data_IF_067500279369
#
_entry.id   IF_067500279369
#
_cell.length_a   1.000
_cell.length_b   1.000
_cell.length_c   1.000
_cell.angle_alpha   90.00
_cell.angle_beta   90.00
_cell.angle_gamma   90.00
#
_symmetry.space_group_name_H-M   'P 1'
#
loop_
_entity.id
_entity.type
_entity.pdbx_description
1 polymer ?
#
# COMPACT_ATOMS: atom_id res chain seq x y z
N UNK A 1 18.00 35.56 -21.75
CA UNK A 1 16.95 36.24 -22.38
C UNK A 1 15.34 34.81 -21.94
N UNK A 2 14.64 35.63 -21.66
CA UNK A 2 13.43 34.90 -20.82
C UNK A 2 12.68 34.29 -22.30
N UNK A 3 12.45 33.28 -22.23
CA UNK A 3 11.34 32.62 -22.98
C UNK A 3 9.83 32.31 -21.87
N UNK A 4 9.12 32.67 -21.81
CA UNK A 4 7.86 32.31 -21.05
C UNK A 4 7.02 31.68 -21.83
N UNK A 5 5.94 30.47 -21.08
CA UNK A 5 5.74 29.15 -21.63
C UNK A 5 3.89 29.56 -21.66
N UNK A 6 4.04 29.13 -23.08
CA UNK A 6 2.16 28.94 -23.51
C UNK A 6 1.39 27.77 -23.65
N UNK A 7 1.49 27.15 -22.17
CA UNK A 7 -0.21 26.56 -22.27
C UNK A 7 -1.01 26.84 -22.87
N UNK A 8 -1.87 26.24 -23.85
CA UNK A 8 -3.14 26.55 -24.28
C UNK A 8 -3.84 25.14 -23.80
N UNK A 9 -4.69 25.43 -23.26
CA UNK A 9 -6.06 25.50 -22.62
C UNK A 9 -6.85 24.54 -23.31
N UNK A 10 -7.31 23.16 -23.80
CA UNK A 10 -8.27 22.63 -24.28
C UNK A 10 -9.72 21.88 -23.78
N UNK A 11 -10.57 22.53 -23.13
CA UNK A 11 -11.84 22.05 -23.00
C UNK A 11 -12.87 21.00 -23.58
N UNK A 12 -12.99 19.71 -23.48
CA UNK A 12 -13.94 19.25 -24.42
C UNK A 12 -15.04 18.45 -23.45
N UNK A 13 -15.89 19.16 -23.72
CA UNK A 13 -17.60 18.99 -23.05
C UNK A 13 -17.72 17.50 -23.95
N UNK A 14 -18.39 16.91 -23.20
CA UNK A 14 -19.41 16.10 -23.23
C UNK A 14 -20.38 15.86 -22.76
N UNK A 15 -21.27 16.11 -23.36
CA UNK A 15 -22.61 16.18 -22.25
C UNK A 15 -23.66 15.16 -23.69
N UNK A 16 -23.91 13.45 -22.66
CA UNK A 16 -24.85 12.93 -23.64
C UNK A 16 -25.89 12.48 -22.32
N UNK A 17 -27.03 12.68 -23.21
CA UNK A 17 -28.29 12.76 -22.78
C UNK A 17 -28.76 11.88 -23.01
N UNK A 18 -30.14 11.00 -21.72
CA UNK A 18 -31.16 10.14 -22.76
C UNK A 18 -31.14 8.62 -22.63
N UNK A 19 -31.76 8.09 -21.87
CA UNK A 19 -32.59 7.69 -22.20
C UNK A 19 -33.62 6.66 -20.96
N UNK A 20 -34.56 6.76 -20.45
CA UNK A 20 -35.69 5.96 -19.89
C UNK A 20 -36.45 4.85 -20.83
N UNK A 21 -36.62 3.80 -20.67
CA UNK A 21 -38.13 3.43 -20.50
C UNK A 21 -38.30 2.80 -18.76
N UNK A 22 -39.13 2.57 -18.41
CA UNK A 22 -40.04 2.09 -17.44
C UNK A 22 -41.08 1.15 -18.39
N UNK A 23 -41.64 -0.24 -18.43
CA UNK A 23 -42.36 -0.58 -17.32
C UNK A 23 -42.66 -1.76 -15.88
N UNK A 24 -43.56 -1.54 -15.30
CA UNK A 24 -44.08 -2.66 -14.46
C UNK A 24 -46.09 -2.85 -14.84
N UNK A 25 -46.61 -3.12 -14.31
CA UNK A 25 -46.64 -4.88 -13.71
C UNK A 25 -47.41 -5.92 -14.68
N UNK A 26 -47.18 -7.38 -14.29
CA UNK A 26 -48.31 -8.06 -12.98
C UNK A 26 -48.37 -9.18 -13.32
N UNK A 27 -48.95 -10.21 -12.54
CA UNK A 27 -47.96 -11.36 -11.86
C UNK A 27 -48.79 -12.97 -12.46
N UNK A 28 -48.06 -13.87 -12.46
CA UNK A 28 -48.54 -14.95 -13.38
C UNK A 28 -48.34 -15.96 -11.97
N UNK A 29 -48.55 -16.85 -10.86
CA UNK A 29 -48.60 -17.47 -10.05
C UNK A 29 -49.24 -18.69 -11.28
N UNK A 30 -48.03 -19.65 -11.39
CA UNK A 30 -48.22 -21.19 -11.64
C UNK A 30 -47.19 -21.99 -11.08
N UNK A 31 -48.01 -22.56 -9.58
CA UNK A 31 -46.99 -23.55 -8.63
C UNK A 31 -47.09 -24.37 -9.93
N UNK A 32 -45.94 -25.61 -10.03
CA UNK A 32 -45.65 -27.12 -10.39
C UNK A 32 -44.26 -27.37 -9.62
N UNK A 33 -45.11 -27.78 -8.39
CA UNK A 33 -44.15 -28.90 -7.65
C UNK A 33 -43.30 -30.01 -8.98
N UNK A 34 -42.28 -30.23 -8.29
CA UNK A 34 -41.19 -31.20 -9.03
C UNK A 34 -40.05 -31.54 -7.90
N UNK A 35 -40.41 -32.08 -6.99
CA UNK A 35 -39.24 -32.23 -5.99
C UNK A 35 -37.94 -33.21 -6.95
N UNK A 36 -37.22 -32.00 -7.00
CA UNK A 36 -35.74 -33.02 -7.14
C UNK A 36 -34.63 -32.45 -5.64
N UNK A 37 -33.92 -33.82 -5.59
CA UNK A 37 -33.33 -34.01 -4.37
C UNK A 37 -32.31 -33.39 -4.38
N UNK A 38 -32.33 -32.41 -3.19
CA UNK A 38 -31.66 -31.01 -2.75
C UNK A 38 -30.38 -32.06 -2.49
N UNK A 39 -29.47 -31.95 -3.06
CA UNK A 39 -27.64 -31.75 -2.29
C UNK A 39 -27.31 -30.49 -1.91
N UNK A 40 -27.12 -30.86 -0.25
CA UNK A 40 -27.00 -29.70 0.63
C UNK A 40 -25.61 -29.22 0.08
N UNK A 41 -25.54 -27.61 -0.32
CA UNK A 41 -24.23 -27.03 0.10
C UNK A 41 -24.02 -26.62 1.49
N UNK A 42 -22.79 -27.05 1.84
CA UNK A 42 -22.60 -26.72 3.44
C UNK A 42 -22.69 -25.25 3.25
N UNK A 43 -22.95 -24.60 4.70
CA UNK A 43 -23.27 -23.18 5.09
C UNK A 43 -21.71 -22.77 4.54
N UNK A 44 -21.38 -21.73 3.40
CA UNK A 44 -20.07 -20.95 3.23
C UNK A 44 -19.64 -19.94 4.56
N UNK A 45 -18.87 -20.19 5.35
CA UNK A 45 -18.74 -19.51 6.07
C UNK A 45 -19.07 -17.28 5.62
N UNK A 46 -19.79 -16.89 6.13
CA UNK A 46 -19.82 -15.76 5.55
C UNK A 46 -18.54 -15.02 6.48
N UNK A 47 -17.55 -14.65 5.54
CA UNK A 47 -16.35 -13.99 5.93
C UNK A 47 -16.88 -12.80 6.77
N UNK A 48 -16.50 -12.60 7.96
CA UNK A 48 -16.65 -11.81 8.55
C UNK A 48 -15.98 -10.59 8.41
N UNK A 49 -16.36 -8.94 7.99
CA UNK A 49 -15.72 -8.30 7.81
C UNK A 49 -14.70 -8.01 8.78
N UNK A 50 -13.17 -7.91 8.13
CA UNK A 50 -12.36 -7.49 8.69
C UNK A 50 -12.27 -6.54 9.63
N UNK A 51 -11.82 -6.50 10.98
CA UNK A 51 -11.48 -5.81 11.61
C UNK A 51 -10.62 -4.31 10.96
N UNK A 52 -11.28 -3.47 11.36
CA UNK A 52 -11.23 -1.86 10.65
C UNK A 52 -9.72 -2.25 11.38
N UNK A 53 -8.06 -2.77 10.89
CA UNK A 53 -6.77 -2.64 11.86
C UNK A 53 -6.85 -0.80 12.23
N UNK A 54 -6.81 -0.53 13.44
CA UNK A 54 -6.62 0.99 13.65
C UNK A 54 -5.44 1.19 13.37
N UNK A 55 -5.36 2.51 12.74
CA UNK A 55 -4.48 2.85 12.28
C UNK A 55 -2.74 2.49 13.19
N UNK A 56 -1.94 2.03 12.64
CA UNK A 56 -0.57 1.93 13.60
C UNK A 56 -0.21 3.46 14.58
N UNK A 57 -0.26 2.82 15.54
CA UNK A 57 0.13 4.34 16.33
C UNK A 57 1.71 4.16 16.77
N UNK A 58 2.08 5.37 16.66
CA UNK A 58 3.74 5.67 16.67
C UNK A 58 4.28 5.63 17.85
N UNK A 59 3.98 4.19 18.10
CA UNK A 59 4.57 3.28 19.64
C UNK A 59 4.10 1.96 19.24
N UNK A 60 3.89 1.30 18.61
CA UNK A 60 2.92 -0.11 18.75
C UNK A 60 4.52 -1.32 18.16
N UNK A 61 6.01 -0.08 17.46
CA UNK A 61 6.92 -1.37 17.04
C UNK A 61 7.93 -0.74 17.99
N UNK A 62 9.28 -1.44 18.65
CA UNK A 62 10.27 -1.37 18.58
C UNK A 62 11.26 -0.81 17.42
N UNK A 63 11.91 -0.26 17.52
CA UNK A 63 13.19 -0.15 16.74
C UNK A 63 13.87 -1.30 16.33
N UNK A 64 14.25 -1.77 16.50
CA UNK A 64 14.84 -3.04 16.74
C UNK A 64 13.72 -4.21 15.79
N UNK A 65 12.66 -4.20 16.31
CA UNK A 65 11.46 -5.03 15.19
C UNK A 65 11.36 -4.31 13.76
N UNK A 66 11.31 -2.79 13.92
CA UNK A 66 11.26 -1.73 12.80
C UNK A 66 12.61 -2.71 11.68
N UNK A 67 14.18 -2.69 12.31
CA UNK A 67 14.69 -2.74 11.68
C UNK A 67 14.96 -4.24 11.13
N UNK A 68 14.98 -5.01 12.12
CA UNK A 68 14.77 -6.10 11.32
C UNK A 68 13.66 -6.51 10.61
N UNK A 69 12.74 -5.91 10.39
CA UNK A 69 11.47 -6.01 9.65
C UNK A 69 12.12 -5.58 7.81
N UNK A 70 12.83 -4.27 7.90
CA UNK A 70 12.99 -3.65 6.83
C UNK A 70 14.33 -4.80 6.29
N UNK A 71 15.12 -4.70 6.97
CA UNK A 71 15.95 -5.64 6.67
C UNK A 71 15.96 -7.31 6.23
N UNK A 72 14.78 -7.49 6.84
CA UNK A 72 14.79 -9.20 6.38
C UNK A 72 13.61 -9.03 5.06
N UNK A 73 13.20 -7.42 4.79
CA UNK A 73 12.44 -7.65 3.34
C UNK A 73 13.13 -7.04 2.44
N UNK A 74 14.49 -6.29 2.84
CA UNK A 74 15.51 -5.94 1.69
C UNK A 74 16.22 -7.18 1.48
N UNK A 75 16.14 -8.27 2.08
CA UNK A 75 17.09 -9.70 1.67
C UNK A 75 16.14 -10.14 0.42
N UNK A 76 14.71 -9.92 0.26
CA UNK A 76 14.26 -10.51 -0.69
C UNK A 76 14.35 -10.33 -1.88
N UNK A 77 15.05 -8.82 -1.86
CA UNK A 77 15.68 -8.20 -3.42
C UNK A 77 17.33 -8.30 -3.42
N UNK A 78 17.64 -7.84 -2.21
CA UNK A 78 19.46 -7.92 -2.38
C UNK A 78 19.72 -9.20 -0.94
N UNK A 79 19.77 -10.43 -1.36
CA UNK A 79 20.53 -10.98 -0.35
C UNK A 79 21.92 -11.27 -0.35
N UNK A 80 22.83 -10.58 -0.89
CA UNK A 80 24.31 -10.42 -0.23
C UNK A 80 24.14 -9.32 0.55
N UNK A 81 23.38 -8.04 0.53
CA UNK A 81 23.42 -6.73 0.80
C UNK A 81 24.49 -7.24 2.57
N UNK A 82 24.83 -6.47 3.34
CA UNK A 82 25.81 -6.34 4.55
C UNK A 82 24.86 -5.24 5.36
N UNK A 83 23.85 -5.29 6.31
CA UNK A 83 23.28 -4.14 6.93
C UNK A 83 23.89 -3.78 8.34
N UNK A 84 24.27 -2.50 8.41
CA UNK A 84 24.54 -1.76 9.64
C UNK A 84 23.40 -1.42 10.57
N UNK A 85 22.75 -2.31 11.25
CA UNK A 85 21.55 -2.35 12.14
C UNK A 85 22.15 -1.41 13.05
N UNK A 86 22.62 -1.04 14.23
CA UNK A 86 23.17 -0.49 15.19
C UNK A 86 23.06 1.46 14.10
N UNK A 87 23.29 1.36 13.43
CA UNK A 87 23.57 3.22 12.85
C UNK A 87 21.95 3.24 12.22
N UNK A 88 20.82 2.20 12.07
CA UNK A 88 19.34 2.55 11.30
C UNK A 88 18.96 3.50 12.24
N UNK A 89 18.24 4.74 11.77
CA UNK A 89 17.43 5.26 11.91
C UNK A 89 15.80 4.75 11.51
N UNK A 90 15.17 5.16 13.03
CA UNK A 90 13.17 5.48 12.64
C UNK A 90 13.06 6.34 12.47
N UNK A 91 11.78 6.68 11.82
CA UNK A 91 11.16 8.38 12.36
C UNK A 91 9.92 7.84 11.84
N UNK A 92 9.19 8.34 12.99
CA UNK A 92 7.54 8.16 12.91
C UNK A 92 6.81 9.62 11.82
N UNK A 93 6.64 9.12 10.37
CA UNK A 93 5.91 10.39 9.40
C UNK A 93 4.18 10.28 9.71
N UNK A 94 3.94 11.21 10.60
CA UNK A 94 2.56 11.26 10.84
C UNK A 94 1.37 11.67 9.87
N UNK A 95 1.86 12.02 8.47
CA UNK A 95 1.12 12.53 7.55
C UNK A 95 0.95 11.29 6.49
N UNK A 96 1.66 10.27 6.99
CA UNK A 96 1.42 8.96 5.78
C UNK A 96 1.16 7.82 6.77
N UNK A 97 1.14 7.99 8.45
CA UNK A 97 0.83 7.25 9.58
C UNK A 97 1.80 5.85 9.16
N UNK A 98 3.03 6.04 8.82
CA UNK A 98 4.09 4.99 8.77
C UNK A 98 5.67 5.35 9.51
N UNK A 99 6.12 4.04 9.91
CA UNK A 99 7.61 3.91 9.86
C UNK A 99 8.69 4.49 9.14
N UNK A 100 9.21 5.80 9.00
CA UNK A 100 10.45 6.06 7.99
C UNK A 100 11.37 4.83 8.61
N UNK A 101 12.15 3.47 7.96
CA UNK A 101 13.60 3.11 8.52
C UNK A 101 14.35 3.39 7.68
N UNK A 102 15.39 3.63 7.71
CA UNK A 102 17.15 3.87 7.30
C UNK A 102 17.76 3.08 7.15
N UNK A 103 18.52 1.97 7.17
CA UNK A 103 19.30 1.12 7.55
C UNK A 103 20.51 0.79 6.38
N UNK A 104 21.98 1.45 7.05
CA UNK A 104 22.95 1.50 6.35
C UNK A 104 23.37 0.33 6.01
N UNK A 105 23.88 -0.09 4.73
CA UNK A 105 24.06 -1.42 4.47
C UNK A 105 25.49 -1.05 3.50
N UNK A 106 26.11 -2.37 2.71
CA UNK A 106 27.06 -2.26 1.91
C UNK A 106 26.72 -3.38 0.55
N UNK A 107 26.79 -3.29 -0.59
CA UNK A 107 26.25 -4.30 -1.88
C UNK A 107 27.45 -4.24 -2.81
N UNK A 108 28.24 -5.12 -2.79
CA UNK A 108 29.45 -5.27 -3.59
C UNK A 108 30.84 -4.38 -3.08
N UNK A 109 30.54 -4.14 -2.04
CA UNK A 109 31.34 -3.00 -1.30
C UNK A 109 31.22 -1.59 -1.92
N UNK A 110 29.87 -0.94 -2.13
CA UNK A 110 29.36 0.35 -2.48
C UNK A 110 28.28 0.81 -1.23
N UNK A 111 28.22 1.72 -0.82
CA UNK A 111 27.62 2.10 0.06
C UNK A 111 26.34 2.22 -0.18
N UNK A 112 25.17 1.72 0.28
CA UNK A 112 24.04 1.86 0.19
C UNK A 112 23.19 2.92 1.69
N UNK A 113 21.66 2.51 1.43
CA UNK A 113 20.77 2.59 2.09
C UNK A 113 19.66 1.80 2.51
N UNK A 114 19.90 1.41 2.96
CA UNK A 114 17.91 -0.06 2.59
C UNK A 114 17.34 0.85 3.89
N UNK A 115 16.43 1.01 2.71
CA UNK A 115 14.53 2.27 2.86
C UNK A 115 13.15 1.33 3.02
N UNK A 116 12.49 1.44 3.90
CA UNK A 116 11.12 0.95 4.10
C UNK A 116 10.49 2.02 5.11
N UNK A 117 8.65 1.98 4.36
CA UNK A 117 7.51 2.29 5.23
C UNK A 117 7.04 1.54 5.95
N UNK A 118 6.99 1.33 7.00
CA UNK A 118 6.76 0.14 7.19
C UNK A 118 4.75 1.13 8.30
N UNK A 119 3.84 0.27 8.39
CA UNK A 119 2.51 0.74 8.62
C UNK A 119 2.03 -0.35 9.34
N UNK A 120 0.97 -0.54 9.53
CA UNK A 120 0.29 -1.75 10.00
C UNK A 120 0.16 -2.01 11.52
N UNK A 121 0.56 -2.86 12.00
CA UNK A 121 0.76 -3.14 13.70
C UNK A 121 1.53 -4.47 13.52
N UNK A 122 2.76 -4.73 14.68
CA UNK A 122 3.53 -5.65 14.82
C UNK A 122 3.42 -6.79 14.97
N UNK A 123 2.09 -7.49 14.84
CA UNK A 123 1.42 -8.96 14.34
C UNK A 123 1.11 -8.84 13.51
N UNK A 124 1.14 -7.98 11.74
CA UNK A 124 0.52 -7.57 10.95
C UNK A 124 1.53 -6.20 10.01
N UNK A 125 2.59 -6.46 10.27
CA UNK A 125 3.07 -4.92 9.33
C UNK A 125 2.36 -5.11 7.85
N UNK A 126 2.50 -3.46 7.95
CA UNK A 126 2.00 -3.35 6.06
C UNK A 126 3.24 -2.78 5.99
N UNK A 127 3.59 -2.88 4.09
CA UNK A 127 5.17 -2.05 3.38
C UNK A 127 4.04 -1.93 2.79
N UNK A 128 4.51 -0.10 3.26
CA UNK A 128 3.86 0.87 2.42
C UNK A 128 4.86 1.25 0.76
N UNK A 129 5.85 0.92 1.00
CA UNK A 129 7.07 0.60 0.03
C UNK A 129 8.72 -0.13 1.13
N UNK A 130 9.49 -0.24 0.13
CA UNK A 130 10.90 -0.76 0.53
C UNK A 130 11.74 -0.94 -0.90
N UNK A 131 12.96 -0.49 -0.41
CA UNK A 131 14.41 -0.36 -1.28
C UNK A 131 15.22 0.20 -1.05
N UNK A 132 16.09 0.09 -2.00
CA UNK A 132 18.06 0.57 -1.63
C UNK A 132 17.67 2.01 -2.04
N UNK A 133 18.91 2.78 -1.60
CA UNK A 133 19.24 3.55 -2.34
C UNK A 133 20.21 4.54 -1.75
N UNK A 134 21.00 5.56 -2.53
CA UNK A 134 22.32 5.89 -2.60
C UNK A 134 22.16 6.77 -1.26
N UNK A 135 23.18 6.84 -0.16
CA UNK A 135 22.51 7.91 1.28
C UNK A 135 22.43 9.54 0.65
N UNK A 136 22.84 9.88 -0.37
CA UNK A 136 21.81 11.55 -0.52
C UNK A 136 20.44 11.12 -1.18
N UNK A 137 20.30 9.56 -1.41
CA UNK A 137 18.60 9.84 -1.79
C UNK A 137 17.42 9.57 -0.70
N UNK A 138 17.81 9.11 0.41
CA UNK A 138 17.23 8.66 1.63
C UNK A 138 16.26 9.93 1.95
N UNK A 139 16.44 11.07 2.07
CA UNK A 139 15.53 12.50 2.33
C UNK A 139 14.66 12.70 0.57
N UNK A 140 15.09 12.05 -0.25
CA UNK A 140 13.64 12.33 -0.95
C UNK A 140 13.25 11.36 -0.76
N UNK A 141 12.95 10.09 -0.93
CA UNK A 141 12.12 9.07 -0.36
C UNK A 141 11.68 9.67 0.74
N UNK A 142 12.26 9.97 2.05
CA UNK A 142 10.97 10.07 2.67
C UNK A 142 9.97 11.31 2.39
N UNK A 143 10.54 12.27 1.87
CA UNK A 143 9.65 13.12 1.40
C UNK A 143 8.61 12.61 0.22
N UNK A 144 8.92 11.81 -0.05
CA UNK A 144 7.75 11.03 -0.96
C UNK A 144 6.85 10.71 -0.62
N UNK A 145 7.18 10.19 1.10
CA UNK A 145 6.32 9.56 1.76
C UNK A 145 5.83 9.97 2.64
N UNK A 146 5.87 10.97 2.65
CA UNK A 146 5.24 12.37 3.64
C UNK A 146 4.25 12.60 2.55
N UNK A 147 4.30 12.90 1.27
CA UNK A 147 3.70 13.41 0.21
C UNK A 147 2.32 12.36 0.09
N UNK A 148 2.65 11.00 0.29
CA UNK A 148 1.88 10.16 0.20
C UNK A 148 2.24 9.34 -1.41
N UNK A 149 3.24 9.83 -1.91
CA UNK A 149 3.71 9.32 -3.14
C UNK A 149 4.52 8.22 -3.08
N UNK A 150 4.84 7.12 -2.34
CA UNK A 150 5.14 5.89 -2.36
C UNK A 150 4.78 5.05 -3.53
N UNK A 151 6.06 5.09 -4.30
CA UNK A 151 6.40 4.64 -5.55
C UNK A 151 5.85 3.53 -5.75
N UNK A 152 4.49 3.48 -6.35
CA UNK A 152 3.78 2.05 -6.58
C UNK A 152 4.60 1.56 -7.73
N UNK A 153 4.98 0.34 -8.55
CA UNK A 153 5.00 -0.36 -9.14
C UNK A 153 4.85 -1.80 -8.52
N UNK A 154 4.40 -2.39 -9.37
CA UNK A 154 3.70 -3.75 -9.14
C UNK A 154 4.79 -5.01 -10.08
#
# INVERSE_FOLDING_TARGET
MRLRPALLLLPVLVVLAGCTPAPEPTPTATSSDTATPSSSPAPTPTATPAETSSPPAAGAFTKGQLVSLCTDKIRTISPNATFFADMATTEWLEQSAVWFVAVPETIDGQDNVAVCGIGGSPDAPDFVMHGETLPDGVAGIRDDLLAGNAGGDD
#
